data_IF_421746890668
#
_entry.id   IF_421746890668
#
_cell.length_a   1.000
_cell.length_b   1.000
_cell.length_c   1.000
_cell.angle_alpha   90.00
_cell.angle_beta   90.00
_cell.angle_gamma   90.00
#
_symmetry.space_group_name_H-M   'P 1'
#
loop_
_entity.id
_entity.type
_entity.pdbx_description
1 polymer ?
#
# COMPACT_ATOMS: atom_id res chain seq x y z
N UNK A 1 -18.19 4.06 11.40
CA UNK A 1 -18.91 3.90 9.72
C UNK A 1 -19.00 5.68 9.76
N UNK A 2 -18.39 5.64 8.45
CA UNK A 2 -18.73 7.42 8.03
C UNK A 2 -18.67 7.25 6.56
N UNK A 3 -19.10 5.96 5.39
CA UNK A 3 -19.54 5.94 4.06
C UNK A 3 -20.57 5.66 4.05
N UNK A 4 -21.14 7.12 3.02
CA UNK A 4 -22.92 7.39 3.19
C UNK A 4 -23.96 6.81 2.40
N UNK A 5 -23.18 5.63 1.99
CA UNK A 5 -24.15 4.85 0.89
C UNK A 5 -24.43 3.19 1.72
N UNK A 6 -23.27 3.13 2.41
CA UNK A 6 -23.36 1.47 2.95
C UNK A 6 -23.72 1.24 4.36
N UNK A 7 -24.30 2.81 4.99
CA UNK A 7 -24.41 2.44 6.52
C UNK A 7 -25.53 1.71 6.80
N UNK A 8 -27.08 1.39 6.20
CA UNK A 8 -27.52 0.60 6.48
C UNK A 8 -27.45 -0.17 6.19
N UNK A 9 -27.04 -1.16 5.31
CA UNK A 9 -26.61 -2.39 5.18
C UNK A 9 -25.46 -2.74 6.40
N UNK A 10 -24.81 -1.90 6.83
CA UNK A 10 -23.74 -2.98 8.03
C UNK A 10 -24.54 -2.72 8.83
N UNK A 11 -25.56 -1.54 9.55
CA UNK A 11 -26.45 -1.67 10.88
C UNK A 11 -26.82 -3.35 11.34
N UNK A 12 -26.93 -3.92 9.76
CA UNK A 12 -27.91 -4.66 10.06
C UNK A 12 -27.09 -6.19 10.38
N UNK A 13 -25.85 -6.06 9.50
CA UNK A 13 -24.47 -6.99 10.28
C UNK A 13 -23.84 -6.87 11.09
N UNK A 14 -23.82 -5.92 12.02
CA UNK A 14 -23.46 -5.43 13.09
C UNK A 14 -24.79 -6.32 14.12
N UNK A 15 -25.86 -5.52 14.12
CA UNK A 15 -26.67 -6.49 14.48
C UNK A 15 -26.45 -8.36 15.05
N UNK A 16 -26.90 -8.75 13.43
CA UNK A 16 -26.43 -10.35 13.27
C UNK A 16 -25.31 -11.24 13.94
N UNK A 17 -24.19 -9.86 13.80
CA UNK A 17 -22.65 -10.59 14.51
C UNK A 17 -22.73 -10.51 15.86
N UNK A 18 -23.73 -9.38 16.63
CA UNK A 18 -23.80 -9.04 18.10
C UNK A 18 -24.52 -10.36 18.82
N UNK A 19 -25.50 -10.47 17.87
CA UNK A 19 -26.77 -11.52 18.44
C UNK A 19 -25.79 -13.11 18.21
N UNK A 20 -25.00 -13.38 17.47
CA UNK A 20 -23.87 -14.64 17.13
C UNK A 20 -22.87 -13.80 18.44
N UNK A 21 -22.87 -13.44 19.32
CA UNK A 21 -21.66 -13.34 20.09
C UNK A 21 -20.23 -12.45 20.12
N UNK A 22 -20.46 -12.01 18.41
CA UNK A 22 -19.26 -11.29 18.37
C UNK A 22 -19.17 -9.68 18.65
N UNK A 23 -18.02 -8.95 19.61
CA UNK A 23 -18.02 -7.82 19.71
C UNK A 23 -17.72 -7.07 18.65
N UNK A 24 -18.46 -6.16 18.48
CA UNK A 24 -18.11 -5.31 17.32
C UNK A 24 -18.16 -4.18 17.65
N UNK A 25 -16.68 -3.27 17.12
CA UNK A 25 -15.88 -2.59 17.54
C UNK A 25 -16.50 -1.59 16.36
N UNK A 26 -16.71 -0.04 16.97
CA UNK A 26 -16.63 0.47 15.87
C UNK A 26 -15.31 1.74 15.59
N UNK A 27 -14.76 2.10 14.56
CA UNK A 27 -13.49 2.47 14.51
C UNK A 27 -13.44 4.12 14.75
N UNK A 28 -12.28 4.50 15.17
CA UNK A 28 -12.17 5.93 15.57
C UNK A 28 -12.32 6.96 15.06
N UNK A 29 -13.24 7.62 16.06
CA UNK A 29 -13.75 8.99 15.44
C UNK A 29 -13.10 10.10 14.46
N UNK A 30 -13.99 10.36 13.46
CA UNK A 30 -13.19 10.98 12.41
C UNK A 30 -11.93 10.49 11.67
N UNK A 31 -11.33 9.32 11.74
CA UNK A 31 -10.44 8.21 10.73
C UNK A 31 -11.72 7.65 10.14
N UNK A 32 -11.36 7.04 9.24
CA UNK A 32 -11.95 6.17 8.40
C UNK A 32 -11.01 4.51 8.13
N UNK A 33 -11.15 3.62 8.73
CA UNK A 33 -10.82 2.56 8.78
C UNK A 33 -10.35 2.28 7.19
N UNK A 34 -9.42 1.65 6.43
CA UNK A 34 -9.25 1.33 5.20
C UNK A 34 -8.49 0.29 5.20
N UNK A 35 -7.53 -0.18 6.29
CA UNK A 35 -6.76 -1.48 6.15
C UNK A 35 -7.76 -2.35 6.04
N UNK A 36 -7.29 -3.93 5.82
CA UNK A 36 -7.81 -5.11 5.42
C UNK A 36 -6.93 -5.67 6.42
N UNK A 37 -7.40 -6.41 7.01
CA UNK A 37 -6.62 -7.25 7.67
C UNK A 37 -7.03 -7.92 8.56
N UNK A 38 -6.76 -9.79 8.75
CA UNK A 38 -7.49 -10.58 9.27
C UNK A 38 -6.57 -11.65 10.20
N UNK A 39 -6.93 -11.25 11.99
CA UNK A 39 -5.70 -11.82 12.80
C UNK A 39 -6.68 -13.13 13.11
N UNK A 40 -6.16 -14.36 13.17
CA UNK A 40 -6.74 -15.81 13.48
C UNK A 40 -5.61 -16.31 15.01
N UNK A 41 -6.46 -16.03 16.17
CA UNK A 41 -5.29 -16.77 17.44
C UNK A 41 -5.98 -18.52 17.53
N UNK A 42 -4.90 -19.04 17.51
CA UNK A 42 -5.34 -20.22 17.51
C UNK A 42 -4.51 -21.38 18.87
N UNK A 43 -4.84 -22.04 19.48
CA UNK A 43 -4.37 -22.85 20.27
C UNK A 43 -3.61 -23.99 19.33
N UNK A 44 -1.82 -24.29 19.48
CA UNK A 44 -1.44 -25.42 19.29
C UNK A 44 -0.91 -25.92 19.97
N UNK A 45 0.23 -27.27 19.87
CA UNK A 45 0.87 -27.98 20.43
C UNK A 45 1.73 -27.10 21.27
N UNK A 46 2.40 -26.46 20.65
CA UNK A 46 3.63 -25.65 21.37
C UNK A 46 3.18 -24.20 22.06
N UNK A 47 1.94 -23.92 21.96
CA UNK A 47 1.62 -22.81 22.55
C UNK A 47 0.36 -22.09 22.00
N UNK A 48 0.47 -20.85 21.73
CA UNK A 48 -0.60 -19.45 20.94
C UNK A 48 -0.06 -19.34 19.36
N UNK A 49 -0.71 -19.31 18.80
CA UNK A 49 0.09 -18.83 16.91
C UNK A 49 -1.16 -17.93 16.67
N UNK A 50 -0.55 -17.48 16.23
CA UNK A 50 -0.83 -16.00 15.20
C UNK A 50 -1.16 -16.25 13.62
N UNK A 51 -2.14 -16.61 13.25
CA UNK A 51 -2.40 -16.62 11.54
C UNK A 51 -3.07 -14.89 11.36
N UNK A 52 -2.35 -14.47 10.44
CA UNK A 52 -2.23 -13.12 9.98
C UNK A 52 -3.03 -12.78 8.40
N UNK A 53 -3.79 -12.26 7.92
CA UNK A 53 -3.76 -11.88 6.51
C UNK A 53 -3.66 -10.23 6.45
N UNK A 54 -2.93 -9.75 5.42
CA UNK A 54 -2.93 -8.37 4.61
C UNK A 54 -3.48 -8.26 3.67
N UNK A 55 -4.22 -7.13 3.12
CA UNK A 55 -4.70 -7.25 1.85
C UNK A 55 -4.51 -6.20 1.26
N UNK A 56 -4.19 -6.02 0.01
CA UNK A 56 -4.93 -4.99 -0.80
C UNK A 56 -6.49 -4.00 -1.06
N UNK A 57 -6.65 -5.11 -0.79
CA UNK A 57 -8.37 -4.99 -1.53
C UNK A 57 -9.19 -5.44 0.22
N UNK A 58 -10.80 -5.10 -0.06
CA UNK A 58 -11.36 -5.67 1.03
C UNK A 58 -12.28 -6.88 0.69
N UNK A 59 -13.16 -7.51 1.83
CA UNK A 59 -13.32 -8.91 1.55
C UNK A 59 -14.52 -8.86 0.91
N UNK A 60 -14.73 -7.90 0.16
CA UNK A 60 -16.31 -8.15 -0.61
C UNK A 60 -16.35 -9.16 -1.94
N UNK A 61 -17.38 -9.95 -1.71
CA UNK A 61 -17.20 -11.35 -2.97
C UNK A 61 -17.31 -10.77 -4.12
N UNK A 62 -17.96 -9.71 -4.15
CA UNK A 62 -18.76 -9.16 -5.39
C UNK A 62 -17.48 -8.39 -5.98
N UNK A 63 -16.64 -7.39 -5.38
CA UNK A 63 -15.57 -6.59 -5.76
C UNK A 63 -14.35 -7.53 -5.99
N UNK A 64 -14.22 -8.97 -5.84
CA UNK A 64 -13.44 -9.76 -6.04
C UNK A 64 -13.59 -10.21 -7.41
N UNK A 65 -14.87 -10.49 -7.68
CA UNK A 65 -14.58 -10.70 -9.41
C UNK A 65 -14.44 -9.73 -10.59
N UNK A 66 -14.10 -8.38 -10.19
CA UNK A 66 -13.75 -7.40 -10.99
C UNK A 66 -12.46 -6.46 -10.77
N UNK A 67 -12.12 -6.62 -9.07
CA UNK A 67 -10.46 -6.09 -8.71
C UNK A 67 -9.59 -6.77 -8.59
N UNK A 68 -8.62 -6.78 -9.05
CA UNK A 68 -7.13 -7.40 -9.09
C UNK A 68 -7.18 -6.80 -7.58
N UNK A 69 -6.70 -8.21 -6.52
CA UNK A 69 -5.88 -7.59 -5.14
C UNK A 69 -4.98 -9.10 -4.62
N UNK A 70 -4.71 -8.18 -4.16
CA UNK A 70 -3.66 -9.13 -3.26
C UNK A 70 -3.55 -9.29 -1.78
N UNK A 71 -3.26 -10.64 -1.08
CA UNK A 71 -3.63 -10.96 0.36
C UNK A 71 -2.12 -11.60 0.75
N UNK A 72 -1.32 -11.76 1.66
CA UNK A 72 -0.52 -11.88 2.47
C UNK A 72 -1.01 -12.85 3.23
N UNK A 73 -0.89 -14.03 3.60
CA UNK A 73 -1.19 -14.33 4.83
C UNK A 73 0.01 -15.25 5.11
N UNK A 74 0.47 -15.00 6.82
CA UNK A 74 1.68 -15.40 6.89
C UNK A 74 1.57 -15.63 9.11
N UNK A 75 2.54 -15.98 9.20
CA UNK A 75 2.23 -16.69 10.64
C UNK A 75 4.36 -16.09 10.81
N UNK A 76 4.22 -15.25 10.53
CA UNK A 76 5.61 -14.43 10.97
C UNK A 76 5.45 -13.65 12.39
N UNK A 77 6.31 -13.80 13.42
CA UNK A 77 5.86 -13.61 14.77
C UNK A 77 5.83 -12.22 14.89
N UNK A 78 6.45 -11.16 14.45
CA UNK A 78 6.50 -9.71 14.56
C UNK A 78 5.32 -8.72 13.65
N UNK A 79 5.38 -9.37 12.70
CA UNK A 79 3.50 -9.11 11.67
C UNK A 79 2.30 -9.36 12.58
N UNK A 80 2.35 -10.59 13.39
CA UNK A 80 1.78 -11.24 14.14
C UNK A 80 1.22 -10.00 15.51
N UNK A 81 2.42 -10.18 15.78
CA UNK A 81 2.79 -9.17 17.25
C UNK A 81 2.41 -7.90 16.93
N UNK A 82 2.35 -6.74 15.56
CA UNK A 82 2.02 -5.80 15.19
C UNK A 82 0.22 -5.52 14.61
N UNK A 83 -0.14 -6.73 13.95
CA UNK A 83 -1.52 -6.49 13.58
C UNK A 83 -2.07 -6.57 15.25
N UNK A 84 -1.96 -7.16 15.89
CA UNK A 84 -2.55 -7.88 17.52
C UNK A 84 -2.52 -6.71 18.28
N UNK A 85 -1.29 -5.43 18.22
CA UNK A 85 -1.32 -4.56 18.70
C UNK A 85 -2.41 -3.52 18.00
N UNK A 86 -2.80 -3.15 16.82
CA UNK A 86 -2.50 -2.56 16.25
C UNK A 86 -4.62 -2.88 16.74
N UNK A 87 -4.73 -4.00 16.87
CA UNK A 87 -6.38 -4.15 17.21
C UNK A 87 -6.72 -4.08 18.29
N UNK A 88 -5.36 -3.99 19.29
CA UNK A 88 -6.04 -3.81 20.78
C UNK A 88 -5.87 -2.25 20.88
N UNK A 89 -5.55 -1.17 20.04
CA UNK A 89 -5.50 -0.02 19.88
C UNK A 89 -6.79 0.57 19.24
N UNK A 90 -6.88 0.00 18.55
CA UNK A 90 -8.39 -0.04 17.91
C UNK A 90 -9.41 -0.31 18.73
N UNK A 91 -9.50 -1.02 19.39
CA UNK A 91 -10.71 -1.71 20.50
C UNK A 91 -10.61 -1.01 21.82
N UNK A 92 -8.82 -0.48 22.26
CA UNK A 92 -9.49 -0.54 23.55
C UNK A 92 -8.43 1.55 23.46
N UNK A 93 -8.85 2.01 22.53
CA UNK A 93 -8.42 3.48 22.67
C UNK A 93 -9.38 4.30 21.78
N UNK A 94 -9.70 5.88 22.12
CA UNK A 94 -10.11 6.71 20.96
C UNK A 94 -9.52 7.01 20.33
N UNK A 95 -8.23 7.33 20.54
CA UNK A 95 -6.88 7.69 19.84
C UNK A 95 -6.53 7.30 18.56
N UNK A 96 -6.33 7.71 17.59
CA UNK A 96 -5.51 7.14 16.52
C UNK A 96 -4.35 6.21 16.67
N UNK A 97 -4.32 4.69 16.00
CA UNK A 97 -3.09 4.04 16.02
C UNK A 97 -1.70 4.98 15.88
N UNK A 98 -0.88 4.67 17.30
CA UNK A 98 0.36 5.13 17.11
C UNK A 98 1.50 4.21 18.03
N UNK A 99 2.12 4.83 17.86
CA UNK A 99 3.48 4.48 18.69
C UNK A 99 4.18 3.45 17.18
N UNK A 100 5.65 2.86 17.82
CA UNK A 100 6.08 1.80 16.65
C UNK A 100 6.02 0.77 16.46
N UNK A 101 5.59 0.40 15.59
CA UNK A 101 5.59 -1.07 15.09
C UNK A 101 6.64 -1.39 14.45
N UNK A 102 7.04 -3.03 14.83
CA UNK A 102 8.06 -3.74 13.98
C UNK A 102 8.70 -3.76 12.34
N UNK A 103 7.32 -4.31 12.04
CA UNK A 103 7.07 -4.45 10.50
C UNK A 103 6.13 -4.03 9.55
N UNK A 104 5.28 -3.33 10.51
CA UNK A 104 4.18 -2.66 9.41
C UNK A 104 4.30 -1.23 9.86
N UNK A 105 3.69 -0.45 8.57
CA UNK A 105 4.05 0.76 8.35
C UNK A 105 2.35 1.21 8.71
N UNK A 106 1.83 1.97 9.26
CA UNK A 106 0.69 2.21 9.47
C UNK A 106 0.37 3.59 9.58
N UNK A 107 -1.10 3.83 9.08
CA UNK A 107 -1.49 5.51 9.01
C UNK A 107 -1.85 5.77 10.10
N UNK A 108 -2.56 6.48 10.93
CA UNK A 108 -1.62 7.97 10.13
C UNK A 108 -0.15 8.80 10.28
N UNK A 109 -0.05 8.20 11.47
CA UNK A 109 1.22 8.37 12.03
C UNK A 109 2.54 7.74 11.54
N UNK A 110 2.40 6.47 11.68
CA UNK A 110 4.01 6.01 10.76
C UNK A 110 4.24 5.89 9.77
N UNK A 111 2.87 5.66 8.79
CA UNK A 111 3.11 5.35 7.23
C UNK A 111 3.96 6.82 6.40
N UNK A 112 3.51 7.96 6.41
CA UNK A 112 4.18 9.02 5.91
C UNK A 112 5.65 9.04 6.07
N UNK A 113 6.42 9.03 7.17
CA UNK A 113 7.35 8.76 7.69
C UNK A 113 8.08 8.26 7.34
N UNK A 114 7.84 6.98 7.04
CA UNK A 114 8.31 5.41 6.89
C UNK A 114 8.74 5.76 5.08
N UNK A 115 7.54 6.46 4.35
CA UNK A 115 7.51 6.27 2.93
C UNK A 115 8.07 6.69 2.62
N UNK A 116 8.74 8.53 3.20
CA UNK A 116 9.43 9.37 3.02
C UNK A 116 11.06 8.40 3.22
N UNK A 117 10.99 8.16 4.38
CA UNK A 117 12.30 7.68 4.67
C UNK A 117 12.66 6.55 3.53
N UNK A 118 11.78 5.76 3.46
CA UNK A 118 12.43 4.60 2.21
C UNK A 118 12.60 5.65 1.05
N UNK A 119 12.07 6.23 0.38
CA UNK A 119 12.26 7.11 -0.77
C UNK A 119 13.52 7.60 -0.92
N UNK A 120 13.84 8.71 0.96
CA UNK A 120 15.04 9.34 0.99
C UNK A 120 16.41 8.27 1.31
N UNK A 121 16.16 6.91 1.42
CA UNK A 121 17.80 5.69 1.29
C UNK A 121 17.48 5.85 0.33
N UNK A 122 16.94 5.20 -0.83
CA UNK A 122 16.97 5.24 -2.26
C UNK A 122 18.08 6.90 -2.76
N UNK A 123 17.35 7.90 -2.15
CA UNK A 123 18.17 8.86 -2.52
C UNK A 123 19.52 8.87 -2.39
N UNK A 124 20.03 8.45 -1.03
CA UNK A 124 21.33 7.98 -0.30
C UNK A 124 22.11 7.14 -1.18
N UNK A 125 21.55 5.72 -1.60
CA UNK A 125 22.08 5.11 -2.22
C UNK A 125 22.80 5.55 -3.71
N UNK A 126 21.82 6.09 -4.11
CA UNK A 126 22.06 6.45 -5.54
C UNK A 126 22.88 8.07 -5.79
N UNK A 127 22.86 8.48 -4.89
CA UNK A 127 24.12 9.95 -4.25
C UNK A 127 25.53 8.91 -4.14
N UNK A 128 25.53 7.58 -3.57
CA UNK A 128 26.96 6.33 -3.07
C UNK A 128 27.04 5.79 -4.34
N UNK A 129 26.21 5.82 -5.28
CA UNK A 129 26.82 5.42 -6.83
C UNK A 129 26.30 3.65 -6.45
N UNK A 130 25.43 3.50 -5.73
CA UNK A 130 24.85 2.16 -5.22
C UNK A 130 23.43 1.85 -6.16
N UNK A 131 22.78 0.70 -6.29
CA UNK A 131 21.74 0.62 -6.93
C UNK A 131 20.66 1.03 -6.29
N UNK A 132 19.88 2.19 -6.58
CA UNK A 132 18.54 2.62 -6.32
C UNK A 132 17.96 2.60 -7.00
N UNK A 133 16.72 1.97 -6.79
CA UNK A 133 15.54 2.07 -7.61
C UNK A 133 14.05 1.94 -6.69
N UNK A 134 12.97 3.00 -7.43
CA UNK A 134 11.96 2.91 -6.78
C UNK A 134 10.87 1.84 -7.93
N UNK A 135 10.05 1.07 -7.86
CA UNK A 135 9.00 0.92 -8.42
C UNK A 135 7.49 0.79 -7.64
N UNK A 136 6.32 1.22 -8.12
CA UNK A 136 5.54 1.51 -7.33
C UNK A 136 3.67 0.96 -8.11
N UNK A 137 2.83 0.26 -7.75
CA UNK A 137 1.86 0.02 -8.50
C UNK A 137 0.95 0.95 -7.24
N UNK A 138 -0.02 1.66 -7.88
CA UNK A 138 -0.79 2.47 -6.84
C UNK A 138 -2.36 2.70 -7.60
N UNK A 139 -3.42 2.85 -7.15
CA UNK A 139 -4.51 3.66 -7.78
C UNK A 139 -4.52 5.15 -7.90
N UNK A 140 -3.49 6.13 -6.91
CA UNK A 140 -3.26 6.68 -7.10
C UNK A 140 -2.25 7.55 -6.56
N UNK A 141 -1.77 8.60 -7.14
CA UNK A 141 -0.65 9.60 -6.11
C UNK A 141 -0.91 11.53 -6.43
N UNK A 142 -0.84 11.58 -5.56
CA UNK A 142 -1.38 13.20 -5.49
C UNK A 142 -0.88 13.30 -3.75
N UNK A 143 -0.04 12.96 -3.08
CA UNK A 143 0.68 13.98 -2.23
C UNK A 143 1.91 14.76 -2.33
N UNK A 144 1.92 15.54 -1.99
CA UNK A 144 3.05 16.70 -2.70
C UNK A 144 4.13 16.69 -1.59
N UNK A 145 4.11 15.75 -0.70
CA UNK A 145 5.38 15.73 -0.07
C UNK A 145 6.14 14.90 -0.31
N UNK A 146 5.15 13.57 -0.74
CA UNK A 146 5.74 12.00 -1.45
C UNK A 146 6.09 12.34 -3.15
N UNK A 147 5.52 13.26 -3.64
CA UNK A 147 5.77 13.86 -4.58
C UNK A 147 6.66 14.53 -5.10
N UNK A 148 7.34 15.66 -4.18
CA UNK A 148 8.53 16.11 -3.80
C UNK A 148 9.61 14.79 -3.52
N UNK A 149 9.52 13.95 -2.38
CA UNK A 149 10.55 13.56 -2.41
C UNK A 149 10.93 12.76 -3.63
N UNK A 150 9.88 11.99 -4.45
CA UNK A 150 10.24 11.44 -5.85
C UNK A 150 10.82 12.20 -6.80
N UNK A 151 10.49 13.74 -6.14
CA UNK A 151 11.22 14.82 -7.57
C UNK A 151 13.37 14.66 -7.03
N UNK A 152 12.90 15.10 -5.83
CA UNK A 152 14.55 15.02 -4.95
C UNK A 152 14.95 13.28 -5.67
N UNK A 153 14.72 12.26 -4.99
CA UNK A 153 15.17 10.85 -5.50
C UNK A 153 15.70 10.88 -6.82
N UNK A 154 14.75 11.56 -7.77
CA UNK A 154 15.00 11.49 -9.26
C UNK A 154 16.20 12.71 -9.91
N UNK A 155 16.22 13.18 -8.72
CA UNK A 155 17.76 14.45 -8.85
C UNK A 155 18.67 13.47 -8.25
N UNK A 156 18.63 12.82 -7.34
CA UNK A 156 19.84 12.12 -6.92
C UNK A 156 19.98 10.98 -7.75
N UNK A 157 19.91 10.51 -8.83
CA UNK A 157 20.17 9.46 -9.92
C UNK A 157 18.94 8.22 -9.49
N UNK A 158 18.00 8.05 -8.79
CA UNK A 158 17.32 7.15 -8.86
C UNK A 158 16.35 6.60 -10.09
N UNK A 159 16.35 5.51 -10.35
CA UNK A 159 15.52 4.88 -11.11
C UNK A 159 14.18 4.66 -10.82
N UNK A 160 12.95 5.57 -11.10
CA UNK A 160 11.63 5.44 -10.65
C UNK A 160 10.66 4.95 -11.36
N UNK A 161 9.58 4.25 -11.78
CA UNK A 161 8.86 3.51 -12.39
C UNK A 161 7.49 3.41 -11.63
N UNK A 162 6.36 3.80 -12.24
CA UNK A 162 5.02 4.16 -11.28
C UNK A 162 3.60 3.27 -12.63
N UNK A 163 2.95 2.54 -11.85
CA UNK A 163 1.68 2.47 -12.64
C UNK A 163 0.84 2.70 -11.70
N UNK A 164 0.04 3.66 -11.94
CA UNK A 164 -0.73 4.72 -11.47
C UNK A 164 -1.88 4.49 -12.33
N UNK A 165 -2.90 3.35 -12.24
CA UNK A 165 -4.30 3.78 -12.94
C UNK A 165 -4.78 4.79 -13.15
N UNK A 166 -5.10 5.68 -12.04
CA UNK A 166 -6.08 6.58 -11.07
C UNK A 166 -5.45 8.08 -11.43
N UNK A 167 -6.10 8.93 -10.45
CA UNK A 167 -5.21 10.34 -9.90
C UNK A 167 -4.27 10.17 -10.06
N UNK A 168 -3.18 10.76 -10.89
CA UNK A 168 -1.40 11.51 -10.56
C UNK A 168 -1.51 12.73 -11.01
N UNK A 169 -1.38 13.28 -9.86
CA UNK A 169 -0.58 14.94 -10.32
C UNK A 169 1.02 14.62 -10.25
N UNK A 170 1.85 14.02 -10.08
CA UNK A 170 3.04 13.89 -10.70
C UNK A 170 3.36 14.21 -12.17
N UNK A 171 4.23 15.42 -12.29
CA UNK A 171 4.54 14.98 -13.74
C UNK A 171 5.76 14.35 -14.25
N UNK A 172 5.98 13.60 -14.70
CA UNK A 172 7.11 12.82 -15.12
C UNK A 172 7.75 13.63 -16.29
N UNK A 173 9.31 13.29 -16.43
CA UNK A 173 10.15 13.87 -17.27
C UNK A 173 10.30 15.20 -17.21
N UNK A 174 9.81 15.85 -16.57
CA UNK A 174 10.44 17.62 -16.72
C UNK A 174 11.81 17.72 -16.28
N UNK A 175 12.43 18.67 -17.20
CA UNK A 175 14.17 18.74 -16.74
C UNK A 175 14.41 18.94 -15.57
N UNK A 176 15.69 18.57 -14.94
CA UNK A 176 15.77 18.84 -13.72
C UNK A 176 15.14 18.48 -12.45
N UNK A 177 14.18 17.51 -12.63
CA UNK A 177 13.13 17.49 -11.47
C UNK A 177 12.97 16.04 -11.62
N UNK A 178 12.01 15.32 -13.18
CA UNK A 178 11.47 14.10 -13.16
C UNK A 178 11.98 13.16 -14.35
N UNK A 179 13.07 13.76 -14.76
CA UNK A 179 13.70 12.75 -15.95
C UNK A 179 13.80 11.48 -15.70
N UNK A 180 14.14 10.95 -14.52
CA UNK A 180 14.64 9.39 -14.24
C UNK A 180 12.70 8.86 -13.77
N UNK A 181 11.51 9.51 -13.72
CA UNK A 181 10.47 8.86 -13.83
C UNK A 181 9.62 8.74 -14.75
N UNK A 182 8.96 7.41 -14.84
CA UNK A 182 8.19 6.54 -15.42
C UNK A 182 6.85 6.60 -14.88
N UNK A 183 5.90 7.25 -15.55
CA UNK A 183 4.17 6.56 -14.84
C UNK A 183 3.82 6.18 -16.04
N UNK A 184 3.15 4.81 -16.26
CA UNK A 184 2.46 4.48 -16.79
C UNK A 184 1.10 3.98 -16.01
N UNK A 185 -0.37 3.89 -16.65
CA UNK A 185 -1.63 3.63 -15.95
C UNK A 185 -2.02 2.51 -17.22
N UNK A 186 -2.58 1.06 -16.82
CA UNK A 186 -2.92 -0.11 -17.20
C UNK A 186 -4.95 0.11 -17.07
N UNK A 187 -5.31 -0.11 -18.07
CA UNK A 187 -6.72 0.15 -18.43
C UNK A 187 -7.21 -1.39 -19.17
N UNK A 188 -7.70 -2.34 -18.66
CA UNK A 188 -7.70 -3.77 -19.04
C UNK A 188 -9.37 -4.29 -18.50
N UNK A 189 -9.74 -5.08 -18.65
CA UNK A 189 -10.87 -5.98 -18.27
C UNK A 189 -11.13 -5.80 -16.84
N UNK A 190 -10.15 -6.19 -16.21
CA UNK A 190 -9.89 -6.10 -14.65
C UNK A 190 -9.46 -4.38 -14.42
N UNK A 191 -10.55 -4.17 -12.49
CA UNK A 191 -9.85 -2.57 -12.07
C UNK A 191 -8.77 -3.37 -11.38
N UNK A 192 -7.60 -2.43 -11.69
CA UNK A 192 -6.37 -2.42 -11.39
C UNK A 192 -6.30 -1.91 -9.88
N UNK A 193 -6.51 -2.92 -8.61
CA UNK A 193 -6.83 -2.21 -7.26
C UNK A 193 -5.23 -2.49 -6.31
N UNK A 194 -3.95 -3.29 -6.36
CA UNK A 194 -3.68 -3.79 -5.85
C UNK A 194 -2.54 -2.91 -5.72
N UNK A 195 -2.01 -2.46 -4.74
CA UNK A 195 -1.02 -1.50 -4.40
C UNK A 195 0.48 -2.22 -3.73
N UNK A 196 1.41 -1.91 -4.70
CA UNK A 196 2.85 -2.76 -4.60
C UNK A 196 3.68 -1.72 -4.09
N UNK A 197 5.03 -1.69 -3.26
CA UNK A 197 5.68 -0.66 -3.26
C UNK A 197 7.09 -1.42 -3.45
N UNK A 198 8.21 -1.38 -4.14
CA UNK A 198 9.40 -1.97 -3.94
C UNK A 198 10.22 -1.15 -4.16
N UNK A 199 11.51 -1.37 -3.28
CA UNK A 199 12.31 -0.38 -3.33
C UNK A 199 13.81 -1.44 -3.40
N UNK A 200 14.98 -0.65 -4.52
CA UNK A 200 16.64 -1.64 -4.28
C UNK A 200 17.23 -1.78 -3.73
N UNK A 201 17.20 -0.11 -2.24
CA UNK A 201 17.92 -0.73 -0.93
C UNK A 201 19.24 -0.94 -1.45
N UNK A 202 20.09 -0.95 -2.53
CA UNK A 202 21.53 -1.04 -2.62
C UNK A 202 21.68 -2.41 -3.08
N UNK A 203 20.88 -2.87 -3.54
CA UNK A 203 20.79 -4.44 -3.67
C UNK A 203 20.22 -5.58 -2.97
N UNK A 204 19.68 -5.10 -1.81
CA UNK A 204 18.37 -5.82 -0.34
C UNK A 204 17.23 -5.42 -1.23
N UNK A 205 16.68 -6.08 -1.93
CA UNK A 205 15.53 -5.48 -2.19
C UNK A 205 14.33 -6.04 -1.30
N UNK A 206 13.40 -4.04 -1.33
CA UNK A 206 12.13 -4.79 0.05
C UNK A 206 11.35 -4.36 -1.31
N UNK A 207 9.93 -5.43 -1.07
CA UNK A 207 8.52 -5.15 -1.50
C UNK A 207 7.29 -5.49 -0.12
N UNK A 208 6.26 -4.14 -0.75
CA UNK A 208 5.63 -4.22 0.20
C UNK A 208 4.44 -4.36 -0.21
N UNK A 209 2.86 -4.59 0.54
CA UNK A 209 1.80 -4.48 0.22
C UNK A 209 0.83 -3.94 1.08
N UNK A 210 0.08 -3.36 0.91
CA UNK A 210 -1.21 -2.71 1.45
C UNK A 210 -2.34 -2.15 0.99
N UNK A 211 -2.92 -1.51 1.84
CA UNK A 211 -4.01 -0.21 1.39
C UNK A 211 -4.31 0.90 1.18
N UNK A 212 -3.15 1.59 1.39
CA UNK A 212 -2.95 2.82 0.93
C UNK A 212 -2.44 2.81 -0.57
N UNK A 213 -3.03 4.16 -1.25
CA UNK A 213 -2.33 4.48 -2.15
C UNK A 213 -1.77 6.33 -1.58
N UNK A 214 -0.73 7.07 -2.55
CA UNK A 214 -0.11 7.73 -1.80
C UNK A 214 -0.87 9.27 -2.04
N UNK A 215 -1.62 9.75 -1.13
CA UNK A 215 -2.36 10.29 -1.52
C UNK A 215 -2.79 10.86 -0.04
N UNK A 216 -3.03 12.43 0.11
CA UNK A 216 -3.21 13.19 1.58
C UNK A 216 -4.25 12.05 2.46
N UNK A 217 -5.63 11.80 2.09
CA UNK A 217 -5.83 11.24 2.76
C UNK A 217 -5.49 10.08 2.78
N UNK A 218 -5.20 8.88 2.76
CA UNK A 218 -4.61 7.65 2.96
C UNK A 218 -3.46 7.49 3.82
N UNK A 219 -2.66 8.66 3.71
CA UNK A 219 -1.64 8.80 4.34
C UNK A 219 -1.93 9.25 5.85
N UNK A 220 -2.54 10.20 6.25
CA UNK A 220 -2.84 11.06 7.08
C UNK A 220 -4.31 11.20 7.93
N UNK A 221 -5.46 10.31 7.27
CA UNK A 221 -6.70 10.83 7.65
C UNK A 221 -7.11 9.38 7.48
N UNK A 222 -6.59 8.31 7.45
CA UNK A 222 -7.23 6.85 7.15
C UNK A 222 -6.76 6.13 8.35
N UNK A 223 -6.84 4.99 8.55
CA UNK A 223 -6.05 4.00 9.02
C UNK A 223 -5.97 2.72 8.13
N UNK A 224 -4.48 2.81 7.71
CA UNK A 224 -4.21 1.78 6.48
C UNK A 224 -2.72 1.46 7.39
N UNK A 225 -2.90 0.20 6.25
CA UNK A 225 -1.59 -0.98 6.96
C UNK A 225 -0.68 -1.10 5.47
N UNK A 226 0.62 -1.19 5.80
CA UNK A 226 1.30 -1.66 4.67
C UNK A 226 2.30 -2.69 5.07
N UNK A 227 2.51 -4.23 4.90
CA UNK A 227 3.10 -5.32 5.14
C UNK A 227 4.42 -5.70 4.12
N UNK A 228 5.54 -5.68 4.93
CA UNK A 228 6.60 -6.29 4.20
C UNK A 228 6.15 -7.51 3.35
N UNK A 229 7.08 -7.66 2.60
CA UNK A 229 6.73 -9.41 1.78
C UNK A 229 8.34 -9.74 2.06
N UNK A 230 8.45 -10.66 3.01
CA UNK A 230 9.87 -11.57 3.10
C UNK A 230 10.30 -12.67 2.05
N UNK A 231 9.12 -13.50 1.99
CA UNK A 231 9.06 -14.81 0.70
C UNK A 231 9.58 -14.66 -0.40
N UNK A 232 10.80 -15.19 -0.40
CA UNK A 232 11.80 -15.43 -1.66
C UNK A 232 10.26 -15.22 -2.81
N UNK A 233 9.71 -16.19 -3.05
CA UNK A 233 8.74 -16.81 -3.67
C UNK A 233 7.32 -15.55 -4.37
N UNK A 234 7.15 -15.31 -2.93
CA UNK A 234 6.12 -14.33 -2.83
C UNK A 234 6.79 -12.53 -3.81
N UNK A 235 7.92 -12.71 -3.20
CA UNK A 235 9.17 -11.42 -3.75
C UNK A 235 8.91 -11.18 -5.48
N UNK A 236 9.63 -12.43 -5.81
CA UNK A 236 9.14 -12.78 -7.30
C UNK A 236 8.46 -13.17 -7.85
N UNK A 237 7.54 -13.61 -7.59
CA UNK A 237 5.95 -13.00 -7.86
C UNK A 237 5.53 -11.40 -7.96
N UNK A 238 5.71 -10.76 -7.21
CA UNK A 238 5.48 -9.45 -7.32
C UNK A 238 6.29 -8.63 -8.32
N UNK A 239 7.53 -9.08 -8.14
CA UNK A 239 8.77 -8.78 -9.23
C UNK A 239 8.26 -8.83 -10.83
N UNK A 240 7.73 -10.26 -10.76
CA UNK A 240 7.23 -10.24 -12.19
C UNK A 240 6.11 -10.03 -12.44
N UNK A 241 5.23 -9.40 -10.95
CA UNK A 241 3.87 -8.70 -11.62
C UNK A 241 4.31 -7.14 -12.05
N UNK A 242 5.06 -6.65 -11.28
CA UNK A 242 5.71 -5.40 -11.78
C UNK A 242 6.51 -5.61 -13.10
N UNK A 243 7.12 -6.01 -13.24
CA UNK A 243 7.64 -5.80 -14.41
C UNK A 243 6.68 -6.06 -15.65
N UNK A 244 5.70 -6.99 -15.68
CA UNK A 244 4.49 -7.24 -16.61
C UNK A 244 3.79 -5.77 -16.94
N UNK A 245 3.53 -5.07 -15.97
CA UNK A 245 2.79 -4.05 -16.12
C UNK A 245 3.52 -2.79 -16.84
N UNK A 246 5.31 -2.96 -16.03
CA UNK A 246 6.08 -1.68 -16.73
C UNK A 246 6.46 -2.10 -18.28
N UNK A 247 6.41 -3.17 -18.54
CA UNK A 247 6.80 -3.68 -20.17
C UNK A 247 5.60 -4.13 -20.90
N UNK A 248 4.32 -3.76 -20.38
CA UNK A 248 3.05 -3.93 -21.28
C UNK A 248 2.77 -3.03 -22.22
N UNK A 249 2.86 -3.09 -23.87
CA UNK A 249 2.54 -2.62 -24.45
C UNK A 249 1.21 -1.98 -25.02
N UNK A 250 0.28 -2.43 -24.25
CA UNK A 250 -0.96 -1.77 -24.17
C UNK A 250 -1.33 -0.64 -22.96
N UNK A 251 0.20 -0.32 -22.48
CA UNK A 251 -0.16 0.68 -21.04
C UNK A 251 0.10 1.72 -21.84
N UNK A 252 -0.61 3.11 -20.95
CA UNK A 252 -0.79 4.26 -21.14
C UNK A 252 0.31 4.93 -20.60
N UNK A 253 1.75 5.70 -21.46
CA UNK A 253 2.13 6.57 -20.77
C UNK A 253 2.23 7.73 -20.83
N UNK A 254 2.14 8.60 -19.17
CA UNK A 254 2.09 10.21 -18.59
C UNK A 254 2.86 10.48 -19.56
N UNK A 255 2.52 11.64 -20.20
CA UNK A 255 3.86 12.68 -20.75
C UNK A 255 3.92 13.52 -19.97
N UNK A 256 5.06 14.75 -20.11
CA UNK A 256 5.06 15.85 -19.25
C UNK A 256 3.74 16.75 -19.58
N UNK A 257 3.04 16.85 -20.38
CA UNK A 257 2.02 17.87 -20.46
C UNK A 257 0.57 17.65 -19.59
N UNK A 258 0.74 16.29 -19.17
CA UNK A 258 -0.32 15.76 -18.72
C UNK A 258 -1.06 14.94 -19.68
N UNK A 259 -0.87 14.54 -21.06
CA UNK A 259 -1.53 14.11 -21.92
C UNK A 259 -1.18 12.43 -21.66
N UNK A 260 -1.77 11.51 -22.01
CA UNK A 260 -1.27 10.19 -22.14
C UNK A 260 -1.22 9.75 -23.80
N UNK A 261 -0.23 8.63 -23.91
CA UNK A 261 -0.08 8.08 -24.94
C UNK A 261 0.85 6.37 -24.71
N UNK A 262 -0.07 5.88 -25.65
CA UNK A 262 0.27 4.68 -25.73
C UNK A 262 1.61 3.90 -26.16
N UNK A 263 1.83 3.08 -25.55
CA UNK A 263 3.39 2.65 -25.31
C UNK A 263 3.57 1.71 -26.73
N UNK A 264 2.51 1.00 -27.48
CA UNK A 264 2.99 0.71 -28.76
C UNK A 264 2.79 1.29 -29.97
N UNK A 265 2.24 2.24 -29.57
CA UNK A 265 2.28 3.28 -31.13
C UNK A 265 3.53 4.40 -31.28
#
# INVERSE_FOLDING_TARGET
LKARFDETRNVGWVRRLEEAGAAVVYGVVGLKNHAKVGLVLRREADGLRRYVHVSTGNYNATTARFYTDLGLFTTDEEIGADVHDLFNQLTGSSRAPSGSFRRLAVAPETLLPWLLGCIAREAAHARAGRPARIRAKLNGLADSEVIRALYDASRAGVSIDLVVRGLCTLRPGLPGHSERIRVLSRLGRFLEHARVYHFGNGGAEEYYIGSADWRPRNLRRRIEVVAPVADPDARAALDRLLESELSDPEAWRLRADGGYELMSS
#
